data_IF_334375454290
#
_entry.id   IF_334375454290
#
_cell.length_a   1.000
_cell.length_b   1.000
_cell.length_c   1.000
_cell.angle_alpha   90.00
_cell.angle_beta   90.00
_cell.angle_gamma   90.00
#
_symmetry.space_group_name_H-M   'P 1'
#
loop_
_entity.id
_entity.type
_entity.pdbx_description
1 polymer ?
#
# COMPACT_ATOMS: atom_id res chain seq x y z
N UNK A 1 -20.15 8.01 31.64
CA UNK A 1 -18.78 8.02 30.63
C UNK A 1 -18.45 6.85 29.51
N UNK A 2 -18.64 7.44 28.35
CA UNK A 2 -18.56 6.38 27.40
C UNK A 2 -16.80 6.30 26.98
N UNK A 3 -16.63 5.54 27.82
CA UNK A 3 -14.94 5.24 27.85
C UNK A 3 -14.85 4.90 26.22
N UNK A 4 -13.72 5.39 25.83
CA UNK A 4 -13.13 5.36 24.22
C UNK A 4 -12.54 3.88 24.13
N UNK A 5 -12.88 2.78 24.00
CA UNK A 5 -12.07 1.43 24.18
C UNK A 5 -11.40 1.05 22.57
N UNK A 6 -11.55 1.36 21.46
CA UNK A 6 -11.30 1.78 20.25
C UNK A 6 -11.01 2.95 19.50
N UNK A 7 -9.94 3.01 18.73
CA UNK A 7 -9.19 4.13 17.76
C UNK A 7 -10.90 5.23 17.61
N UNK A 8 -11.36 5.82 17.27
CA UNK A 8 -12.55 6.81 16.38
C UNK A 8 -12.05 6.65 15.23
N UNK A 9 -12.42 5.90 14.18
CA UNK A 9 -11.96 6.62 12.80
C UNK A 9 -12.39 7.61 12.01
N UNK A 10 -11.80 8.73 12.12
CA UNK A 10 -12.00 9.80 11.58
C UNK A 10 -11.30 10.54 10.01
N UNK A 11 -12.69 11.14 9.36
CA UNK A 11 -11.59 11.53 7.70
C UNK A 11 -11.54 12.81 8.33
N UNK A 12 -10.45 13.63 7.49
CA UNK A 12 -10.45 15.08 7.79
C UNK A 12 -11.46 15.95 7.56
N UNK A 13 -11.90 15.46 6.65
CA UNK A 13 -13.48 16.37 6.39
C UNK A 13 -14.49 16.40 7.00
N UNK A 14 -14.93 15.43 7.71
CA UNK A 14 -15.21 15.65 9.63
C UNK A 14 -15.20 16.34 10.79
N UNK A 15 -13.41 17.21 10.75
CA UNK A 15 -13.28 17.60 11.27
C UNK A 15 -12.91 19.38 11.16
N UNK A 16 -13.32 20.01 12.40
CA UNK A 16 -13.28 21.58 11.50
C UNK A 16 -12.45 22.19 12.44
N UNK A 17 -11.98 23.55 12.61
CA UNK A 17 -11.16 24.12 13.20
C UNK A 17 -12.20 24.77 14.08
N UNK A 18 -11.95 24.81 15.28
CA UNK A 18 -12.81 24.67 16.60
C UNK A 18 -13.43 23.75 17.35
N UNK A 19 -13.11 22.75 16.57
CA UNK A 19 -13.94 21.50 17.41
C UNK A 19 -13.48 21.44 18.60
N UNK A 20 -13.60 20.92 19.44
CA UNK A 20 -13.61 20.57 21.01
C UNK A 20 -13.61 18.90 21.57
N UNK A 21 -12.86 18.41 22.04
CA UNK A 21 -12.84 17.28 22.91
C UNK A 21 -12.79 17.18 24.33
N UNK A 22 -13.61 16.48 25.02
CA UNK A 22 -13.55 16.37 26.49
C UNK A 22 -13.40 15.10 26.70
N UNK A 23 -13.93 14.58 26.38
CA UNK A 23 -14.22 13.05 26.86
C UNK A 23 -12.77 12.00 26.51
N UNK A 24 -11.56 12.41 26.86
CA UNK A 24 -10.09 11.83 26.33
C UNK A 24 -9.81 10.33 26.59
N UNK A 25 -9.59 9.48 25.81
CA UNK A 25 -9.29 7.79 26.19
C UNK A 25 -7.92 7.98 26.92
N UNK A 26 -7.89 8.15 27.88
CA UNK A 26 -6.34 7.39 28.56
C UNK A 26 -5.95 6.26 29.01
N UNK A 27 -4.91 5.42 28.65
CA UNK A 27 -4.76 4.44 29.49
C UNK A 27 -4.74 4.42 31.13
N UNK A 28 -4.30 3.29 32.10
CA UNK A 28 -3.99 3.32 33.08
C UNK A 28 -3.06 3.65 33.20
N UNK A 29 -3.21 5.15 34.60
CA UNK A 29 -1.92 5.89 35.20
C UNK A 29 -0.95 5.29 35.77
N UNK A 30 -1.09 3.57 36.58
CA UNK A 30 0.02 3.31 36.94
C UNK A 30 0.71 2.66 35.85
N UNK A 31 0.32 1.98 34.68
CA UNK A 31 0.50 1.70 33.67
C UNK A 31 1.89 2.18 32.66
N UNK A 32 1.46 3.91 32.52
CA UNK A 32 2.78 4.91 32.77
C UNK A 32 3.77 5.07 33.56
N UNK A 33 3.32 5.45 35.00
CA UNK A 33 4.19 4.94 35.86
C UNK A 33 5.49 3.62 35.73
N UNK A 34 4.65 2.67 35.21
CA UNK A 34 5.83 2.20 35.09
C UNK A 34 6.46 1.70 33.91
N UNK A 35 6.09 1.93 32.76
CA UNK A 35 6.71 1.99 31.63
C UNK A 35 8.36 3.51 31.90
N UNK A 36 7.46 4.18 32.39
CA UNK A 36 8.59 5.40 32.63
C UNK A 36 9.21 6.19 33.99
N UNK A 37 9.49 5.24 34.92
CA UNK A 37 10.39 5.42 35.83
C UNK A 37 10.78 6.21 36.42
N UNK A 38 12.24 6.60 35.73
CA UNK A 38 12.78 7.75 36.02
C UNK A 38 11.93 9.13 35.82
N UNK A 39 11.47 9.29 34.87
CA UNK A 39 10.24 10.22 34.39
C UNK A 39 9.12 10.89 35.50
N UNK A 40 8.69 9.44 35.89
CA UNK A 40 7.41 9.26 37.24
C UNK A 40 8.88 9.83 38.11
N UNK A 41 9.65 9.44 38.80
CA UNK A 41 10.65 9.97 39.78
C UNK A 41 10.51 11.47 39.74
N UNK A 42 11.25 11.94 38.79
CA UNK A 42 11.51 13.44 38.12
C UNK A 42 10.43 14.30 38.27
N UNK A 43 9.39 13.77 37.45
CA UNK A 43 7.99 14.95 37.34
C UNK A 43 6.49 14.47 37.99
N UNK A 44 6.72 13.20 38.81
CA UNK A 44 5.23 13.02 39.33
C UNK A 44 4.34 11.83 38.34
N UNK A 45 3.73 11.44 38.76
CA UNK A 45 2.82 10.25 38.35
C UNK A 45 1.76 10.95 37.38
N UNK A 46 1.28 11.98 38.04
CA UNK A 46 0.21 12.78 37.44
C UNK A 46 0.52 13.16 35.90
N UNK A 47 1.54 14.02 36.28
CA UNK A 47 2.28 14.76 34.99
C UNK A 47 2.61 13.02 33.58
N UNK A 48 3.11 12.33 34.33
CA UNK A 48 3.52 11.39 33.17
C UNK A 48 2.02 10.48 32.62
N UNK A 49 1.30 10.16 33.38
CA UNK A 49 0.23 10.09 33.00
C UNK A 49 -0.55 11.19 31.98
N UNK A 50 -0.30 12.22 32.23
CA UNK A 50 -0.96 13.47 31.30
C UNK A 50 -0.28 13.63 30.45
N UNK A 51 1.06 13.43 30.33
CA UNK A 51 2.13 13.37 28.72
C UNK A 51 1.66 11.83 27.94
N UNK A 52 1.48 10.85 28.69
CA UNK A 52 1.17 9.97 27.94
C UNK A 52 -0.67 9.99 27.31
N UNK A 53 -0.90 10.54 27.59
CA UNK A 53 -2.38 10.98 27.32
C UNK A 53 -2.67 11.65 26.05
N UNK A 54 -1.29 12.41 25.97
CA UNK A 54 -1.18 13.80 24.43
C UNK A 54 -1.39 12.31 23.55
N UNK A 55 -0.43 11.32 23.72
CA UNK A 55 -0.32 10.51 22.88
C UNK A 55 -1.89 9.13 22.54
N UNK A 56 -1.93 9.25 23.46
CA UNK A 56 -3.65 8.45 23.58
C UNK A 56 -4.79 9.38 22.61
N UNK A 57 -4.59 10.94 22.54
CA UNK A 57 -4.79 11.90 22.16
C UNK A 57 -5.46 11.53 20.62
N UNK A 58 -4.05 11.72 19.91
CA UNK A 58 -3.43 11.43 18.44
C UNK A 58 -4.25 10.26 18.42
N UNK A 59 -3.66 8.63 18.83
CA UNK A 59 -4.05 7.53 18.29
C UNK A 59 -5.45 7.02 18.05
N UNK A 60 -6.01 7.67 19.44
CA UNK A 60 -7.41 7.10 19.82
C UNK A 60 -8.97 8.32 19.44
N UNK A 61 -8.59 9.51 19.63
CA UNK A 61 -9.27 10.52 19.25
C UNK A 61 -9.32 11.64 18.12
N UNK A 62 -8.40 12.30 18.07
CA UNK A 62 -8.39 13.15 17.03
C UNK A 62 -6.61 13.28 16.30
N UNK A 63 -6.42 12.80 15.04
CA UNK A 63 -6.99 12.07 14.07
C UNK A 63 -7.68 10.53 14.09
N UNK A 64 -6.95 10.19 15.54
CA UNK A 64 -7.43 8.66 16.12
C UNK A 64 -6.91 7.52 14.70
N UNK A 65 -7.83 6.72 14.06
CA UNK A 65 -7.24 5.18 14.20
C UNK A 65 -6.12 5.24 12.69
N UNK A 66 -6.29 6.70 12.01
CA UNK A 66 -5.70 6.94 10.91
C UNK A 66 -4.66 8.04 11.39
N UNK A 67 -4.15 7.54 12.31
CA UNK A 67 -2.81 9.33 12.71
C UNK A 67 -1.70 9.04 12.74
N UNK A 68 -0.53 9.74 12.50
CA UNK A 68 0.82 10.23 12.72
C UNK A 68 1.20 10.95 13.74
N UNK A 69 1.58 11.01 14.50
CA UNK A 69 1.86 12.11 15.53
C UNK A 69 3.39 12.58 14.97
N UNK A 70 3.56 13.56 14.69
CA UNK A 70 4.70 14.86 13.93
C UNK A 70 5.46 15.53 14.87
N UNK A 71 5.00 16.60 15.73
CA UNK A 71 5.31 17.40 16.76
C UNK A 71 4.79 17.50 17.86
N UNK A 72 5.41 17.69 19.24
CA UNK A 72 4.77 18.23 20.18
C UNK A 72 5.61 19.66 20.97
N UNK A 73 4.63 20.20 21.43
CA UNK A 73 5.58 21.33 22.59
C UNK A 73 4.71 21.39 23.77
N UNK A 74 5.07 21.22 24.89
CA UNK A 74 4.76 20.67 26.17
C UNK A 74 4.96 22.17 27.34
N UNK A 75 4.59 22.70 27.68
CA UNK A 75 4.02 24.01 28.41
C UNK A 75 3.47 23.31 29.95
N UNK A 76 4.87 23.20 31.62
CA UNK A 76 4.04 22.89 32.62
C UNK A 76 3.08 24.18 33.17
N UNK A 77 2.36 23.87 33.81
CA UNK A 77 1.76 24.55 34.92
C UNK A 77 0.95 24.01 35.77
N UNK A 78 0.77 25.10 37.28
CA UNK A 78 -0.15 24.38 38.13
C UNK A 78 -1.95 24.99 37.60
N UNK A 79 -2.42 23.46 37.81
CA UNK A 79 -4.02 22.86 37.65
C UNK A 79 -5.18 24.06 37.09
N UNK A 80 -5.46 23.82 36.26
CA UNK A 80 -7.21 23.56 35.93
C UNK A 80 -7.63 22.59 35.96
N UNK A 81 -9.54 21.69 36.50
CA UNK A 81 -9.80 20.98 36.86
C UNK A 81 -10.26 20.25 35.34
N UNK A 82 -9.93 21.09 33.95
CA UNK A 82 -10.61 20.61 32.60
C UNK A 82 -9.53 19.93 31.56
N UNK A 83 -9.61 19.21 31.16
CA UNK A 83 -8.34 18.35 30.24
C UNK A 83 -9.28 18.52 28.70
N UNK A 84 -9.19 19.62 28.12
CA UNK A 84 -9.79 19.95 26.74
C UNK A 84 -9.00 19.92 25.18
N UNK A 85 -9.01 19.35 24.14
CA UNK A 85 -8.72 19.47 23.10
C UNK A 85 -9.46 19.91 22.46
N UNK A 86 -8.67 20.78 21.53
CA UNK A 86 -8.76 22.11 20.29
C UNK A 86 -8.47 22.20 19.13
N UNK A 87 -9.02 21.92 17.90
CA UNK A 87 -8.49 21.82 16.82
C UNK A 87 -8.18 23.10 16.46
N UNK A 88 -7.24 24.06 16.69
CA UNK A 88 -6.23 25.23 15.78
C UNK A 88 -6.03 25.51 14.74
N UNK A 89 -5.97 24.72 13.92
CA UNK A 89 -5.95 24.62 12.37
C UNK A 89 -5.91 23.37 11.49
N UNK A 90 -6.01 23.36 10.63
CA UNK A 90 -6.20 22.30 9.30
C UNK A 90 -6.19 22.57 8.35
N UNK A 91 -4.81 21.64 7.44
CA UNK A 91 -4.33 21.71 6.34
C UNK A 91 -4.60 20.77 5.31
N UNK A 92 -5.53 20.67 4.63
CA UNK A 92 -6.53 19.87 4.06
C UNK A 92 -5.42 19.06 3.13
N UNK A 93 -5.03 19.60 2.06
CA UNK A 93 -4.27 19.29 1.25
C UNK A 93 -2.85 18.35 1.87
N UNK A 94 -2.33 18.76 2.63
CA UNK A 94 -1.55 18.11 3.63
C UNK A 94 -1.68 16.86 4.45
N UNK A 95 -2.89 16.76 4.88
CA UNK A 95 -3.97 16.52 5.83
C UNK A 95 -3.29 16.51 6.98
N UNK A 96 -2.42 17.44 7.12
CA UNK A 96 -1.94 18.54 8.87
C UNK A 96 -3.33 18.94 9.32
N UNK A 97 -2.75 18.38 11.12
CA UNK A 97 -4.21 19.26 11.91
C UNK A 97 -2.78 19.29 13.31
N UNK A 98 -3.30 20.59 13.72
CA UNK A 98 -2.07 21.35 15.02
C UNK A 98 -3.91 21.28 15.56
N UNK A 99 -3.72 20.56 16.86
CA UNK A 99 -4.20 20.80 18.45
C UNK A 99 -3.72 21.67 19.33
N UNK A 100 -4.98 21.91 19.93
CA UNK A 100 -4.24 22.66 21.78
C UNK A 100 -4.86 22.08 22.56
N UNK A 101 -3.65 21.12 23.41
CA UNK A 101 -4.41 20.82 24.68
C UNK A 101 -4.43 22.12 25.74
N UNK A 102 -5.59 21.97 26.58
CA UNK A 102 -5.53 22.77 28.01
C UNK A 102 -5.86 21.30 29.07
N UNK A 103 -4.44 20.94 29.82
CA UNK A 103 -4.88 20.20 30.87
C UNK A 103 -4.56 20.32 32.31
N UNK A 104 -4.60 19.57 33.47
CA UNK A 104 -4.43 19.93 34.46
C UNK A 104 -2.45 20.21 34.83
N UNK A 105 -1.83 19.76 34.39
CA UNK A 105 -0.51 19.81 34.89
C UNK A 105 0.04 20.81 33.88
N UNK A 106 -0.46 20.59 32.64
CA UNK A 106 0.32 21.09 31.29
C UNK A 106 -0.58 21.24 30.18
N UNK A 107 0.07 22.14 29.68
CA UNK A 107 -1.02 23.08 27.84
C UNK A 107 0.28 21.54 26.81
N UNK A 108 -0.30 21.72 25.43
CA UNK A 108 0.36 21.40 24.74
C UNK A 108 -0.08 21.59 22.98
N UNK A 109 0.98 21.96 22.61
CA UNK A 109 0.60 22.16 20.94
C UNK A 109 0.93 20.79 20.19
N UNK A 110 0.21 20.10 19.92
CA UNK A 110 0.36 18.81 18.91
C UNK A 110 0.27 19.09 17.33
N UNK A 111 0.95 18.61 16.31
CA UNK A 111 1.10 18.49 15.22
C UNK A 111 0.88 16.85 15.27
N UNK A 112 -0.25 16.90 13.96
CA UNK A 112 -0.41 15.44 13.24
C UNK A 112 -1.27 15.67 12.43
N UNK A 113 -0.61 14.13 11.42
CA UNK A 113 -1.32 13.93 10.20
C UNK A 113 -2.44 13.27 10.02
N UNK A 114 -3.79 13.25 9.43
CA UNK A 114 -4.53 11.92 8.82
C UNK A 114 -3.73 11.32 7.92
N UNK A 115 -3.77 10.08 8.37
CA UNK A 115 -2.84 9.51 6.70
C UNK A 115 -3.98 8.97 6.01
N UNK A 116 -3.51 9.04 4.79
CA UNK A 116 -4.63 8.24 3.94
C UNK A 116 -4.95 7.07 4.15
N UNK A 117 -6.38 6.64 3.99
CA UNK A 117 -6.55 5.34 4.70
C UNK A 117 -6.14 4.37 3.12
N UNK A 118 -5.91 3.02 3.64
CA UNK A 118 -5.44 1.90 2.65
C UNK A 118 -6.30 2.10 1.65
N UNK A 119 -5.85 1.68 0.34
CA UNK A 119 -7.21 1.52 -0.85
C UNK A 119 -7.15 0.25 -0.74
N UNK A 120 -8.75 0.34 -0.85
CA UNK A 120 -9.49 -0.62 -0.72
C UNK A 120 -9.66 -1.14 -2.79
N UNK A 121 -9.41 -2.15 -2.73
CA UNK A 121 -10.22 -2.82 -4.00
C UNK A 121 -11.30 -3.39 -4.42
N UNK A 122 -12.42 -2.70 -4.85
CA UNK A 122 -13.66 -3.28 -5.17
C UNK A 122 -14.15 -4.37 -5.56
N UNK A 123 -14.81 -5.11 -4.55
CA UNK A 123 -15.92 -6.52 -4.72
C UNK A 123 -15.52 -7.05 -6.54
N UNK A 124 -15.54 -8.27 -6.56
CA UNK A 124 -15.42 -8.58 -8.21
C UNK A 124 -17.10 -8.25 -8.54
N UNK A 125 -17.82 -8.68 -8.15
CA UNK A 125 -19.29 -7.81 -7.89
C UNK A 125 -19.66 -6.27 -8.81
N UNK A 126 -19.22 -5.68 -7.76
CA UNK A 126 -18.44 -3.82 -7.81
C UNK A 126 -17.93 -3.84 -9.46
N UNK A 127 -17.00 -4.69 -9.42
CA UNK A 127 -16.07 -4.46 -10.77
C UNK A 127 -16.70 -5.08 -11.86
N UNK A 128 -17.81 -5.96 -11.71
CA UNK A 128 -18.45 -6.65 -13.05
C UNK A 128 -19.21 -5.81 -13.86
N UNK A 129 -19.33 -4.68 -12.80
CA UNK A 129 -20.60 -3.78 -13.50
C UNK A 129 -19.74 -2.70 -14.52
N UNK A 130 -18.47 -2.17 -14.32
CA UNK A 130 -17.37 -1.52 -15.01
C UNK A 130 -16.50 -2.52 -16.01
N UNK A 131 -16.93 -3.76 -16.31
CA UNK A 131 -16.18 -4.47 -17.41
C UNK A 131 -16.76 -3.81 -18.72
N UNK A 132 -15.90 -3.89 -19.44
CA UNK A 132 -16.01 -3.57 -21.11
C UNK A 132 -16.31 -4.86 -21.73
N UNK A 133 -18.09 -5.31 -22.69
CA UNK A 133 -17.95 -6.86 -23.35
C UNK A 133 -17.04 -7.24 -24.13
N UNK A 134 -15.76 -6.12 -24.37
CA UNK A 134 -15.05 -7.18 -25.38
C UNK A 134 -14.06 -7.82 -24.34
N UNK A 135 -13.37 -7.48 -23.46
CA UNK A 135 -13.09 -8.24 -22.28
C UNK A 135 -13.63 -9.81 -22.11
N UNK A 136 -12.74 -10.84 -23.14
CA UNK A 136 -13.30 -12.25 -22.65
C UNK A 136 -11.65 -12.86 -22.23
N UNK A 137 -11.60 -14.03 -21.47
CA UNK A 137 -10.51 -14.90 -20.61
C UNK A 137 -10.64 -16.17 -20.79
N UNK A 138 -12.07 -16.27 -21.36
CA UNK A 138 -12.59 -17.33 -21.07
C UNK A 138 -11.56 -19.03 -21.59
N UNK A 139 -11.29 -19.77 -20.78
CA UNK A 139 -10.74 -20.67 -21.18
C UNK A 139 -9.28 -20.50 -21.12
N UNK A 140 -8.54 -18.94 -20.47
CA UNK A 140 -7.19 -18.62 -20.51
C UNK A 140 -6.56 -19.02 -19.10
N UNK A 141 -5.58 -19.40 -19.13
CA UNK A 141 -4.72 -19.35 -17.48
C UNK A 141 -4.07 -18.55 -16.97
N UNK A 142 -4.45 -17.67 -16.24
CA UNK A 142 -3.07 -16.83 -15.79
C UNK A 142 -2.69 -16.90 -14.21
N UNK A 143 -1.48 -16.92 -14.82
CA UNK A 143 -0.51 -16.84 -13.55
C UNK A 143 -0.10 -14.85 -12.93
N UNK A 144 -0.33 -14.56 -11.79
CA UNK A 144 -0.25 -13.24 -11.92
C UNK A 144 0.90 -13.48 -10.73
N UNK A 145 2.40 -13.23 -10.72
CA UNK A 145 3.30 -12.98 -9.53
C UNK A 145 3.10 -11.75 -8.70
N UNK A 146 2.89 -12.13 -7.79
CA UNK A 146 2.59 -10.72 -7.06
C UNK A 146 1.10 -10.27 -6.76
N UNK A 147 0.37 -11.15 -6.76
CA UNK A 147 -1.24 -10.94 -6.71
C UNK A 147 -1.81 -10.62 -5.48
N UNK A 148 -1.18 -10.60 -4.58
CA UNK A 148 -1.72 -10.52 -3.01
C UNK A 148 -2.58 -9.23 -3.55
N UNK A 149 -2.26 -7.86 -3.67
CA UNK A 149 -2.55 -6.52 -3.23
C UNK A 149 -2.03 -5.66 -4.49
N UNK A 150 -2.23 -4.76 -4.41
CA UNK A 150 -1.72 -3.26 -5.59
C UNK A 150 -3.05 -3.74 -6.91
N UNK A 151 -1.66 -3.63 -7.76
CA UNK A 151 -2.03 -3.79 -9.12
C UNK A 151 -2.24 -5.50 -9.53
N UNK A 152 -1.93 -6.56 -9.01
CA UNK A 152 -1.69 -7.78 -9.58
C UNK A 152 -3.05 -8.08 -8.76
N UNK A 153 -3.61 -7.77 -7.55
CA UNK A 153 -4.82 -8.01 -7.26
C UNK A 153 -6.01 -7.53 -8.15
N UNK A 154 -5.94 -6.33 -7.91
CA UNK A 154 -6.63 -5.89 -9.53
C UNK A 154 -7.05 -6.24 -11.21
N UNK A 155 -5.78 -6.84 -11.40
CA UNK A 155 -5.26 -7.79 -12.31
C UNK A 155 -6.55 -9.50 -11.93
N UNK A 156 -5.85 -9.79 -11.02
CA UNK A 156 -6.56 -11.18 -10.74
C UNK A 156 -8.12 -11.18 -10.57
N UNK A 157 -8.55 -10.02 -10.04
CA UNK A 157 -10.17 -9.87 -10.41
C UNK A 157 -10.54 -9.78 -11.56
N UNK A 158 -10.36 -8.81 -11.79
CA UNK A 158 -10.45 -8.58 -13.79
C UNK A 158 -10.33 -9.66 -14.84
N UNK A 159 -9.50 -10.24 -14.59
CA UNK A 159 -8.94 -11.40 -14.97
C UNK A 159 -10.24 -13.07 -14.77
N UNK A 160 -10.28 -12.95 -13.43
CA UNK A 160 -11.73 -14.08 -12.94
C UNK A 160 -12.98 -13.46 -13.35
N UNK A 161 -13.10 -12.44 -13.36
CA UNK A 161 -14.58 -12.00 -13.37
C UNK A 161 -15.20 -11.75 -15.63
N UNK A 162 -13.99 -11.53 -15.93
CA UNK A 162 -13.62 -11.99 -17.35
C UNK A 162 -13.41 -13.28 -18.17
N UNK A 163 -14.13 -14.54 -16.72
CA UNK A 163 -14.24 -15.90 -17.22
C UNK A 163 -12.65 -16.78 -17.63
N UNK A 164 -11.82 -15.79 -16.92
CA UNK A 164 -10.08 -16.51 -16.80
C UNK A 164 -10.07 -17.61 -15.34
N UNK A 165 -9.39 -18.47 -16.02
CA UNK A 165 -8.36 -18.98 -14.19
C UNK A 165 -7.08 -18.02 -13.56
N UNK A 166 -7.10 -18.27 -12.47
CA UNK A 166 -6.07 -17.43 -12.45
C UNK A 166 -5.52 -18.13 -11.03
N UNK A 167 -4.23 -17.79 -10.99
CA UNK A 167 -3.52 -18.32 -10.11
C UNK A 167 -2.31 -17.47 -9.48
N UNK A 168 -2.86 -16.46 -8.19
CA UNK A 168 -2.20 -15.44 -7.84
C UNK A 168 -0.83 -16.26 -7.05
N UNK A 169 0.30 -15.18 -6.55
CA UNK A 169 1.29 -15.70 -5.83
C UNK A 169 1.72 -14.48 -4.54
N UNK A 170 1.61 -15.29 -3.65
CA UNK A 170 2.11 -13.85 -2.50
C UNK A 170 3.60 -14.71 -2.01
N UNK A 171 4.37 -13.62 -1.44
CA UNK A 171 5.49 -14.20 -0.18
C UNK A 171 5.20 -14.12 1.11
N UNK A 172 5.15 -12.59 1.52
CA UNK A 172 4.46 -12.93 3.12
C UNK A 172 2.96 -11.96 3.32
N UNK A 173 2.26 -11.37 1.84
CA UNK A 173 0.84 -11.29 2.01
C UNK A 173 -0.19 -12.68 1.69
N UNK A 174 0.07 -13.76 2.94
CA UNK A 174 -0.75 -14.69 3.09
C UNK A 174 -2.35 -14.50 2.82
N UNK A 175 -3.09 -13.61 4.09
CA UNK A 175 -4.12 -12.73 4.26
C UNK A 175 -4.93 -11.94 3.62
N UNK A 176 -3.73 -11.34 2.35
CA UNK A 176 -4.58 -10.49 1.57
C UNK A 176 -4.44 -11.32 0.14
N UNK A 177 -4.00 -12.33 0.21
CA UNK A 177 -3.58 -13.02 -1.41
C UNK A 177 -5.24 -14.07 -1.00
N UNK A 178 -5.57 -14.75 0.32
CA UNK A 178 -6.61 -15.44 0.47
C UNK A 178 -7.99 -14.66 0.91
N UNK A 179 -7.90 -13.31 0.65
CA UNK A 179 -9.08 -12.28 0.45
C UNK A 179 -9.28 -12.11 -0.86
N UNK A 180 -8.42 -11.97 -1.94
CA UNK A 180 -8.34 -11.98 -3.21
C UNK A 180 -8.97 -12.85 -3.56
N UNK A 181 -8.82 -14.00 -3.42
CA UNK A 181 -9.30 -15.74 -3.66
C UNK A 181 -10.31 -15.86 -3.47
N UNK A 182 -10.83 -15.44 -2.20
CA UNK A 182 -12.39 -15.54 -1.79
C UNK A 182 -12.86 -14.72 -2.64
N UNK A 183 -13.02 -13.45 -2.11
CA UNK A 183 -13.53 -12.81 -3.50
C UNK A 183 -13.50 -13.27 -5.07
N UNK A 184 -12.78 -13.62 -5.61
CA UNK A 184 -12.79 -14.25 -7.26
C UNK A 184 -13.80 -15.27 -6.63
N UNK A 185 -13.32 -16.26 -6.39
CA UNK A 185 -14.42 -17.82 -6.06
C UNK A 185 -15.97 -17.12 -5.54
N UNK A 186 -15.89 -16.28 -4.97
CA UNK A 186 -17.56 -15.91 -4.46
C UNK A 186 -18.33 -15.44 -5.86
N UNK A 187 -17.60 -15.10 -6.77
CA UNK A 187 -18.17 -14.02 -7.96
C UNK A 187 -18.51 -15.61 -8.74
N UNK A 188 -17.55 -16.61 -8.57
CA UNK A 188 -18.16 -17.80 -9.17
C UNK A 188 -17.29 -18.19 -10.13
N UNK A 189 -15.69 -17.56 -10.29
CA UNK A 189 -14.68 -17.47 -11.19
C UNK A 189 -13.55 -18.40 -9.86
N UNK A 190 -12.43 -18.95 -11.31
CA UNK A 190 -11.20 -20.05 -10.24
C UNK A 190 -10.10 -19.04 -10.41
N UNK A 191 -9.94 -19.34 -9.03
CA UNK A 191 -9.01 -18.59 -8.46
C UNK A 191 -8.32 -19.41 -7.21
N UNK A 192 -6.71 -19.60 -7.56
CA UNK A 192 -5.91 -20.44 -6.52
C UNK A 192 -4.74 -19.14 -6.09
N UNK A 193 -4.07 -19.40 -4.47
CA UNK A 193 -2.86 -18.87 -4.37
C UNK A 193 -2.21 -19.49 -4.31
N UNK A 194 -0.27 -19.26 -4.12
CA UNK A 194 0.89 -20.16 -4.26
C UNK A 194 1.31 -19.78 -3.38
N UNK A 195 2.17 -19.68 -2.15
CA UNK A 195 3.49 -19.07 -1.68
C UNK A 195 4.86 -19.40 -2.46
N UNK A 196 5.01 -18.20 -2.88
CA UNK A 196 6.76 -17.99 -3.71
C UNK A 196 6.80 -17.21 -2.96
N UNK A 197 8.87 -17.09 -3.10
CA UNK A 197 9.71 -16.11 -3.28
C UNK A 197 10.47 -15.83 -4.51
N UNK A 198 10.11 -15.42 -4.95
CA UNK A 198 10.73 -15.27 -6.54
C UNK A 198 12.36 -15.16 -6.70
N UNK A 199 12.94 -15.12 -5.49
CA UNK A 199 14.42 -14.80 -5.48
C UNK A 199 14.98 -16.05 -5.16
N UNK A 200 13.99 -17.16 -4.83
CA UNK A 200 14.28 -18.41 -4.45
C UNK A 200 14.14 -19.31 -5.66
N UNK A 201 14.51 -20.48 -5.79
CA UNK A 201 14.66 -21.27 -6.47
C UNK A 201 12.85 -21.86 -7.29
N UNK A 202 12.36 -21.30 -7.59
CA UNK A 202 10.96 -21.54 -8.43
C UNK A 202 10.95 -23.56 -8.92
N UNK A 203 9.90 -23.84 -8.61
CA UNK A 203 9.45 -25.26 -8.12
C UNK A 203 8.45 -25.55 -8.95
N UNK A 204 7.96 -26.44 -10.00
CA UNK A 204 6.79 -26.39 -10.99
C UNK A 204 5.92 -26.91 -10.13
N UNK A 205 6.38 -27.98 -9.15
CA UNK A 205 5.28 -29.18 -8.55
C UNK A 205 4.61 -28.41 -7.48
N UNK A 206 4.38 -27.09 -7.01
CA UNK A 206 3.58 -25.99 -5.99
C UNK A 206 2.30 -25.71 -7.33
N UNK A 207 2.82 -25.50 -8.50
CA UNK A 207 1.72 -24.87 -9.88
C UNK A 207 0.78 -26.91 -10.12
N UNK A 208 -0.50 -26.09 -10.08
CA UNK A 208 -1.27 -26.91 -10.33
C UNK A 208 -1.34 -27.47 -11.84
N UNK A 209 -1.22 -26.50 -12.40
CA UNK A 209 -1.54 -26.07 -13.84
C UNK A 209 -0.57 -25.33 -14.52
N UNK A 210 -0.75 -25.57 -16.34
CA UNK A 210 0.18 -24.92 -16.83
C UNK A 210 -0.15 -23.20 -17.14
N UNK A 211 0.29 -22.14 -17.82
CA UNK A 211 -0.19 -20.78 -17.91
C UNK A 211 -0.09 -20.23 -19.02
N UNK A 212 -1.12 -19.60 -19.86
CA UNK A 212 -1.23 -18.42 -20.93
C UNK A 212 -0.27 -17.84 -20.89
N UNK A 213 -0.65 -17.24 -19.55
CA UNK A 213 -0.53 -15.62 -19.39
C UNK A 213 0.28 -14.99 -17.92
N UNK A 214 1.42 -14.49 -18.13
CA UNK A 214 2.28 -14.27 -16.79
C UNK A 214 2.33 -12.84 -16.83
N UNK A 215 1.63 -12.12 -15.57
CA UNK A 215 1.99 -10.88 -15.01
C UNK A 215 3.33 -11.14 -14.17
N UNK A 216 3.69 -10.11 -14.14
CA UNK A 216 4.88 -10.18 -12.85
C UNK A 216 5.00 -8.63 -12.54
N UNK A 217 4.27 -8.44 -11.09
CA UNK A 217 4.02 -7.70 -10.59
C UNK A 217 4.77 -7.96 -8.98
N UNK A 218 5.54 -8.62 -8.92
CA UNK A 218 6.58 -8.81 -7.85
C UNK A 218 7.47 -7.60 -7.33
N UNK A 219 7.70 -6.68 -6.19
CA UNK A 219 8.16 -5.93 -6.70
C UNK A 219 8.67 -5.71 -4.38
N UNK A 220 9.77 -4.85 -4.61
CA UNK A 220 9.80 -4.33 -2.86
C UNK A 220 9.10 -3.35 -2.88
N UNK A 221 9.00 -2.68 -1.68
CA UNK A 221 8.67 -1.73 -0.86
C UNK A 221 9.55 -0.76 -2.35
N UNK A 222 8.88 0.31 -3.00
CA UNK A 222 9.10 1.52 -3.77
C UNK A 222 9.59 2.72 -2.93
N UNK A 223 10.66 3.27 -2.44
CA UNK A 223 10.90 3.79 -1.76
C UNK A 223 11.81 5.32 -2.26
N UNK A 224 11.79 6.53 -2.02
CA UNK A 224 12.36 7.78 -2.44
C UNK A 224 13.82 8.05 -1.68
N UNK A 225 14.61 7.97 -2.65
CA UNK A 225 15.58 8.29 -2.11
C UNK A 225 16.18 9.83 -2.44
N UNK A 226 15.76 10.44 -0.82
CA UNK A 226 15.84 11.94 -0.73
C UNK A 226 17.33 12.51 -1.04
N UNK A 227 18.77 12.15 -0.46
CA UNK A 227 19.96 11.91 -1.40
C UNK A 227 20.15 12.59 -2.98
N UNK A 228 20.85 13.95 -2.90
CA UNK A 228 21.70 13.14 -4.28
C UNK A 228 22.07 12.45 -4.28
N UNK A 229 23.04 11.83 -3.50
CA UNK A 229 23.87 11.12 -4.26
C UNK A 229 22.83 9.75 -4.28
N UNK A 230 23.26 8.59 -5.20
CA UNK A 230 22.93 7.74 -6.32
C UNK A 230 23.19 6.39 -4.91
N UNK A 231 22.08 5.89 -4.55
CA UNK A 231 22.39 4.58 -3.47
C UNK A 231 21.99 3.27 -3.95
N UNK A 232 23.54 3.02 -4.32
CA UNK A 232 23.94 1.42 -5.18
C UNK A 232 22.46 -0.12 -3.80
N UNK A 233 22.60 0.22 -2.83
CA UNK A 233 22.51 -0.70 -2.12
C UNK A 233 20.88 -1.00 -2.22
N UNK A 234 19.62 0.48 -2.39
CA UNK A 234 18.96 0.69 -2.97
C UNK A 234 18.80 0.22 -4.64
N UNK A 235 19.58 0.74 -5.19
CA UNK A 235 20.10 -0.13 -6.86
C UNK A 235 19.74 -1.07 -6.67
N UNK A 236 20.45 -2.37 -6.10
CA UNK A 236 20.61 -3.59 -5.79
C UNK A 236 19.21 -3.90 -5.79
N UNK A 237 18.21 -3.49 -4.82
CA UNK A 237 17.06 -4.43 -4.55
C UNK A 237 16.34 -3.92 -5.60
N UNK A 238 16.47 -3.16 -6.14
CA UNK A 238 15.48 -2.82 -7.69
C UNK A 238 15.71 -3.28 -8.81
N UNK A 239 16.63 -4.04 -9.14
CA UNK A 239 17.70 -4.59 -9.65
C UNK A 239 17.87 -6.11 -9.70
N UNK A 240 17.65 -6.45 -8.46
CA UNK A 240 17.30 -7.78 -8.07
C UNK A 240 15.76 -8.35 -8.57
N UNK A 241 14.66 -7.89 -8.34
CA UNK A 241 13.34 -7.60 -8.41
C UNK A 241 12.92 -7.66 -9.86
N UNK A 242 13.39 -6.66 -10.65
CA UNK A 242 12.78 -5.90 -11.76
C UNK A 242 13.67 -6.43 -12.90
N UNK A 243 14.69 -7.02 -13.25
CA UNK A 243 15.77 -7.52 -14.00
C UNK A 243 16.21 -9.26 -13.51
N UNK A 244 16.98 -9.27 -12.53
CA UNK A 244 17.25 -10.73 -12.15
C UNK A 244 15.82 -11.80 -12.02
N UNK A 245 15.11 -11.56 -10.99
CA UNK A 245 14.24 -12.40 -10.55
C UNK A 245 12.66 -12.68 -11.49
N UNK A 246 12.92 -10.69 -12.21
CA UNK A 246 11.78 -11.24 -13.56
C UNK A 246 11.99 -12.00 -14.82
N UNK A 247 13.67 -11.95 -15.15
CA UNK A 247 14.54 -13.02 -15.89
C UNK A 247 14.26 -14.27 -15.79
N UNK A 248 14.24 -14.96 -14.80
CA UNK A 248 14.29 -16.03 -14.26
C UNK A 248 12.88 -16.80 -13.92
N UNK A 249 12.18 -15.73 -13.50
CA UNK A 249 10.54 -16.14 -13.79
C UNK A 249 10.03 -16.28 -15.20
N UNK A 250 10.07 -15.64 -16.02
CA UNK A 250 10.18 -15.71 -17.33
C UNK A 250 11.04 -16.94 -18.18
N UNK A 251 12.07 -16.98 -18.01
CA UNK A 251 12.99 -18.28 -18.02
C UNK A 251 12.61 -19.37 -17.81
N UNK A 252 11.83 -19.61 -16.63
CA UNK A 252 11.28 -20.58 -15.91
C UNK A 252 9.68 -21.26 -16.75
N UNK A 253 9.00 -19.85 -16.84
CA UNK A 253 7.08 -20.59 -17.09
C UNK A 253 7.12 -20.23 -18.75
N UNK A 254 7.93 -19.66 -19.17
CA UNK A 254 7.97 -19.54 -20.84
C UNK A 254 8.07 -21.23 -21.75
N UNK A 255 8.81 -21.99 -20.97
CA UNK A 255 9.02 -23.42 -21.66
C UNK A 255 8.18 -24.45 -21.49
N UNK A 256 6.66 -23.74 -19.93
CA UNK A 256 5.87 -24.72 -19.86
C UNK A 256 4.62 -24.40 -20.28
N UNK A 257 4.90 -23.47 -21.47
CA UNK A 257 3.67 -22.87 -22.35
C UNK A 257 3.25 -21.37 -21.73
N UNK A 258 3.87 -20.22 -21.18
CA UNK A 258 3.26 -19.14 -21.24
C UNK A 258 3.60 -18.49 -22.72
N UNK A 259 2.83 -17.85 -23.82
CA UNK A 259 3.11 -17.81 -24.59
C UNK A 259 3.33 -15.71 -24.69
N UNK A 260 2.37 -15.17 -23.29
CA UNK A 260 2.66 -13.40 -23.40
C UNK A 260 2.79 -13.61 -22.05
N UNK A 261 4.18 -12.12 -21.48
CA UNK A 261 4.43 -11.96 -20.27
C UNK A 261 4.22 -10.13 -20.49
N UNK A 262 3.12 -10.01 -19.09
CA UNK A 262 3.02 -8.40 -18.77
C UNK A 262 4.34 -8.33 -17.76
N UNK A 263 5.08 -7.33 -18.52
CA UNK A 263 6.35 -6.82 -17.63
C UNK A 263 5.43 -5.19 -16.88
N UNK A 264 5.48 -4.44 -16.22
CA UNK A 264 4.67 -3.43 -15.38
C UNK A 264 6.11 -2.58 -15.72
N UNK A 265 6.45 -1.43 -16.11
CA UNK A 265 7.26 -0.71 -16.15
C UNK A 265 6.82 0.93 -15.94
N UNK A 266 6.95 2.03 -15.70
CA UNK A 266 6.32 3.24 -14.99
C UNK A 266 6.79 4.19 -15.85
N UNK A 267 6.19 5.20 -15.96
CA UNK A 267 5.86 6.43 -16.80
C UNK A 267 7.09 7.41 -16.13
N UNK A 268 7.65 6.98 -14.70
CA UNK A 268 8.82 8.06 -14.37
C UNK A 268 9.93 7.61 -15.24
N UNK A 269 10.38 6.46 -15.57
CA UNK A 269 11.41 7.05 -17.01
C UNK A 269 11.20 8.30 -17.78
N UNK A 270 9.99 8.82 -18.23
CA UNK A 270 9.67 9.25 -18.95
C UNK A 270 9.83 11.30 -18.66
N UNK A 271 9.07 11.26 -17.34
CA UNK A 271 9.53 12.48 -16.55
C UNK A 271 10.57 12.20 -15.81
N UNK A 272 11.32 11.80 -16.06
CA UNK A 272 12.92 11.61 -14.93
C UNK A 272 12.57 11.75 -13.24
N UNK A 273 11.79 11.45 -12.88
CA UNK A 273 11.33 11.78 -11.63
C UNK A 273 12.24 11.80 -10.65
N UNK A 274 11.79 13.24 -9.77
CA UNK A 274 13.27 13.25 -8.69
C UNK A 274 13.00 12.23 -7.79
N UNK A 275 14.10 11.95 -6.96
CA UNK A 275 13.83 10.67 -6.19
C UNK A 275 13.86 9.71 -6.32
N UNK A 276 13.60 9.30 -7.31
CA UNK A 276 13.47 7.58 -7.91
C UNK A 276 14.64 7.36 -9.40
N UNK A 277 15.36 7.99 -9.04
CA UNK A 277 16.75 7.58 -9.72
C UNK A 277 16.84 5.90 -9.89
N UNK A 278 17.46 5.80 -8.74
CA UNK A 278 17.27 3.78 -8.23
C UNK A 278 16.70 2.99 -9.04
N UNK A 279 15.60 3.41 -9.01
CA UNK A 279 14.18 2.71 -9.00
C UNK A 279 13.89 2.70 -10.64
N UNK A 280 14.06 4.28 -11.43
CA UNK A 280 13.92 4.67 -12.67
C UNK A 280 15.46 3.29 -13.89
N UNK A 281 16.28 3.57 -12.46
CA UNK A 281 17.44 2.81 -13.46
C UNK A 281 17.33 1.00 -13.76
N UNK A 282 16.70 0.45 -12.58
CA UNK A 282 16.13 -0.73 -12.50
C UNK A 282 15.34 -0.86 -13.68
N UNK A 283 14.22 -0.14 -13.28
CA UNK A 283 13.17 -0.12 -15.06
C UNK A 283 13.68 -0.15 -16.30
N UNK A 284 14.80 0.95 -16.45
CA UNK A 284 14.83 0.76 -18.01
C UNK A 284 15.80 -0.68 -18.36
N UNK A 285 16.88 -1.00 -16.96
CA UNK A 285 17.58 -2.62 -17.23
C UNK A 285 16.57 -3.67 -17.60
N UNK A 286 15.06 -3.58 -16.69
CA UNK A 286 14.07 -4.41 -16.89
C UNK A 286 13.65 -4.44 -17.99
N UNK A 287 13.36 -3.32 -18.67
CA UNK A 287 12.86 -2.90 -19.58
C UNK A 287 13.57 -3.44 -21.22
N UNK A 288 15.11 -4.18 -21.13
CA UNK A 288 15.92 -4.11 -21.88
C UNK A 288 16.11 -5.93 -22.35
N UNK A 289 16.41 -5.91 -20.51
CA UNK A 289 15.21 -7.70 -20.47
C UNK A 289 14.71 -8.21 -21.07
N UNK A 290 13.09 -7.92 -20.84
CA UNK A 290 12.45 -7.76 -22.00
C UNK A 290 12.02 -7.98 -23.38
N UNK A 291 13.15 -7.03 -24.05
CA UNK A 291 13.48 -7.13 -25.64
C UNK A 291 14.38 -8.07 -25.78
N UNK A 292 15.36 -8.37 -24.94
CA UNK A 292 15.99 -9.45 -25.18
C UNK A 292 15.70 -11.22 -24.96
N UNK A 293 14.29 -11.05 -23.90
CA UNK A 293 13.84 -12.29 -23.60
C UNK A 293 12.51 -12.36 -25.04
N UNK A 294 12.04 -11.47 -25.20
CA UNK A 294 10.96 -11.56 -26.60
C UNK A 294 11.79 -12.19 -27.94
N UNK A 295 12.71 -11.53 -27.83
CA UNK A 295 13.71 -12.32 -29.02
C UNK A 295 14.61 -13.36 -28.63
N UNK A 296 14.92 -14.17 -27.38
CA UNK A 296 15.71 -15.07 -27.40
C UNK A 296 14.58 -16.68 -26.89
N UNK A 297 13.62 -16.26 -26.82
CA UNK A 297 12.34 -17.12 -26.54
C UNK A 297 11.44 -16.99 -26.75
N UNK A 298 10.49 -16.53 -28.09
CA UNK A 298 10.14 -16.28 -28.35
C UNK A 298 8.75 -16.09 -28.36
N UNK A 299 9.01 -15.34 -26.84
CA UNK A 299 7.52 -15.29 -26.32
C UNK A 299 7.51 -13.57 -26.42
N UNK A 300 6.01 -13.34 -26.67
CA UNK A 300 5.48 -11.74 -26.78
C UNK A 300 5.52 -11.06 -25.13
N UNK A 301 6.52 -10.03 -25.18
CA UNK A 301 6.59 -9.46 -23.71
C UNK A 301 6.56 -8.27 -23.97
N UNK A 302 4.85 -7.62 -23.37
CA UNK A 302 4.25 -6.68 -22.89
C UNK A 302 4.99 -5.25 -21.73
N UNK A 303 4.94 -4.57 -22.28
CA UNK A 303 6.05 -3.33 -21.21
C UNK A 303 5.75 -2.43 -21.09
N UNK A 304 4.09 -1.74 -20.39
CA UNK A 304 3.82 -1.09 -20.88
C UNK A 304 4.24 0.26 -19.40
N UNK A 305 4.26 1.18 -19.91
CA UNK A 305 4.90 2.43 -18.56
C UNK A 305 3.42 2.95 -18.26
N UNK A 306 3.26 2.11 -16.63
CA UNK A 306 2.22 2.61 -16.10
C UNK A 306 2.24 3.80 -15.07
N UNK A 307 1.53 4.64 -15.17
CA UNK A 307 1.20 5.63 -14.71
C UNK A 307 1.09 5.46 -13.00
N UNK A 308 1.34 7.33 -11.98
CA UNK A 308 0.93 6.52 -11.10
C UNK A 308 -0.37 6.17 -10.40
N UNK A 309 -0.71 5.01 -9.89
CA UNK A 309 -2.03 4.62 -9.89
C UNK A 309 -2.29 4.88 -8.07
N UNK A 310 -3.93 4.55 -7.56
CA UNK A 310 -3.73 3.92 -6.00
C UNK A 310 -3.69 3.11 -5.50
N UNK A 311 -2.70 2.67 -5.08
CA UNK A 311 -2.53 1.77 -4.47
C UNK A 311 -1.81 1.72 -3.51
N UNK A 312 -1.55 0.46 -2.68
CA UNK A 312 -0.71 0.79 -0.81
C UNK A 312 0.52 1.28 -1.26
N UNK A 313 1.36 0.72 -2.29
CA UNK A 313 3.02 1.69 -2.44
C UNK A 313 2.41 2.70 -2.48
N UNK A 314 1.80 3.27 -3.55
CA UNK A 314 1.36 4.77 -3.52
C UNK A 314 0.67 6.02 -2.75
N UNK A 315 0.48 5.13 -1.33
CA UNK A 315 -0.06 5.61 -0.76
C UNK A 315 0.98 6.78 -0.28
N UNK A 316 0.58 7.76 -0.20
CA UNK A 316 1.54 9.69 0.30
C UNK A 316 0.62 10.49 0.88
N UNK A 317 1.28 10.76 1.93
CA UNK A 317 0.93 12.29 2.84
C UNK A 317 0.76 13.60 1.79
N UNK A 318 1.26 13.30 0.70
CA UNK A 318 1.10 14.44 -0.43
C UNK A 318 0.56 14.29 -1.46
N UNK A 319 -0.86 14.89 -1.99
CA UNK A 319 -1.54 14.80 -2.61
C UNK A 319 -0.86 14.72 -3.95
N UNK A 320 -1.13 13.35 -4.49
CA UNK A 320 -0.40 13.31 -6.13
C UNK A 320 -1.88 13.07 -6.87
N UNK A 321 -1.39 13.20 -8.07
CA UNK A 321 -2.37 13.18 -9.15
C UNK A 321 -2.31 11.85 -9.53
N UNK A 322 -3.46 10.81 -9.15
CA UNK A 322 -3.31 9.83 -9.27
C UNK A 322 -4.32 9.27 -10.48
N UNK A 323 -3.86 8.42 -11.62
CA UNK A 323 -5.26 7.88 -12.73
C UNK A 323 -5.73 6.83 -11.65
N UNK A 324 -7.29 6.57 -13.02
CA UNK A 324 -8.00 5.59 -12.53
C UNK A 324 -7.36 4.15 -12.68
N UNK A 325 -7.25 3.35 -11.48
CA UNK A 325 -6.63 2.28 -11.10
C UNK A 325 -7.35 1.29 -12.13
N UNK A 326 -9.19 1.24 -12.42
CA UNK A 326 -9.78 0.19 -13.35
C UNK A 326 -9.22 0.65 -14.93
N UNK A 327 -9.00 1.51 -15.31
CA UNK A 327 -8.91 2.52 -16.59
C UNK A 327 -7.62 2.38 -16.68
N UNK A 328 -6.53 2.01 -15.85
CA UNK A 328 -4.97 1.51 -16.40
C UNK A 328 -5.18 0.18 -16.32
N UNK A 329 -5.46 -0.52 -15.52
CA UNK A 329 -5.77 -2.45 -15.64
C UNK A 329 -5.88 -2.64 -17.20
N UNK A 330 -7.47 -2.35 -17.46
CA UNK A 330 -8.25 -2.28 -18.35
C UNK A 330 -7.38 -2.44 -19.72
N UNK A 331 -6.41 -1.05 -19.91
CA UNK A 331 -5.54 -0.95 -20.57
C UNK A 331 -4.22 -1.84 -20.98
N UNK A 332 -4.05 -2.07 -20.01
CA UNK A 332 -2.85 -3.04 -19.88
C UNK A 332 -3.71 -4.77 -20.19
N UNK A 333 -4.70 -4.77 -19.70
CA UNK A 333 -5.34 -6.41 -20.55
C UNK A 333 -5.48 -5.80 -21.78
N UNK A 334 -5.82 -5.05 -22.33
CA UNK A 334 -5.93 -4.60 -23.66
C UNK A 334 -5.32 -4.85 -24.74
N UNK A 335 -3.49 -4.66 -24.13
CA UNK A 335 -2.07 -4.83 -24.61
C UNK A 335 -1.75 -6.64 -25.17
N UNK A 336 -2.59 -7.27 -24.37
CA UNK A 336 -3.04 -8.88 -24.48
C UNK A 336 -3.17 -9.25 -26.04
N UNK A 337 -4.06 -8.50 -27.03
CA UNK A 337 -4.63 -8.82 -28.10
C UNK A 337 -4.74 -10.35 -28.22
N UNK A 338 -6.25 -10.45 -27.99
CA UNK A 338 -6.31 -11.85 -27.54
C UNK A 338 -7.08 -12.27 -29.45
N UNK A 339 -6.34 -11.69 -30.42
CA UNK A 339 -6.07 -12.15 -31.89
C UNK A 339 -5.86 -13.81 -31.98
N UNK A 340 -6.54 -14.72 -31.99
CA UNK A 340 -6.87 -16.24 -32.29
C UNK A 340 -5.87 -16.51 -33.57
#
# INVERSE_FOLDING_TARGET
>A
SNTITQPIDLDLSAVSVGDTFENLCGGKKELAASLFPYLTEALGEDVVYEIALLSSIVGMTVPGLHSLFLDLKITFKDGVDNQIVTVNSKHELLGLIKLGYVGINLDAKIEAFFRPKSVTIPSCEDLSNQLPSALNMTGKKVLVIGGSRGLGAWVAKLVGISGGEVTITFNTGKDDAELVVQDVQSYGAICDCVHINVSENLKVEVFKTTFDYLFYFATPKISMNKSSVFDEDLYEIFYNFYVRDFKKAVEFFVPLGVSCVIYPSTMFIDEAKKGFKEYIKAKIEGEKVCDELSKNLSVKVVKPRIPPVSTDQTLSLLPTVKENTIDTVLSILALMSFND
#
